data_IF_722742558863
#
_entry.id   IF_722742558863
#
_cell.length_a   1.000
_cell.length_b   1.000
_cell.length_c   1.000
_cell.angle_alpha   90.00
_cell.angle_beta   90.00
_cell.angle_gamma   90.00
#
_symmetry.space_group_name_H-M   'P 1'
#
loop_
_entity.id
_entity.type
_entity.pdbx_description
1 polymer ?
#
# COMPACT_ATOMS: atom_id res chain seq x y z
N UNK A 1 19.23 46.44 -14.31
CA UNK A 1 20.76 45.68 -14.78
C UNK A 1 19.50 44.26 -15.04
N UNK A 2 19.71 44.14 -16.63
CA UNK A 2 18.63 42.96 -17.08
C UNK A 2 20.06 42.04 -17.07
N UNK A 3 19.20 40.56 -17.15
CA UNK A 3 20.00 39.41 -17.96
C UNK A 3 20.04 39.09 -19.29
N UNK A 4 21.37 38.84 -19.98
CA UNK A 4 21.81 38.39 -20.73
C UNK A 4 21.22 37.08 -21.27
N UNK A 5 20.90 37.02 -22.36
CA UNK A 5 20.48 36.23 -23.46
C UNK A 5 21.60 35.20 -23.90
N UNK A 6 21.70 33.83 -23.73
CA UNK A 6 22.69 33.45 -23.93
C UNK A 6 22.59 31.75 -24.14
N UNK A 7 22.21 31.28 -25.01
CA UNK A 7 22.74 29.78 -25.79
C UNK A 7 22.66 29.89 -27.41
N UNK A 8 23.63 30.65 -28.04
CA UNK A 8 22.93 29.68 -29.53
C UNK A 8 23.87 28.13 -29.91
N UNK A 9 22.90 27.51 -30.22
CA UNK A 9 23.50 26.25 -30.31
C UNK A 9 23.40 25.85 -31.81
N UNK A 10 24.90 25.63 -32.29
CA UNK A 10 25.10 25.39 -33.37
C UNK A 10 24.62 24.37 -34.60
N UNK A 11 23.69 25.09 -35.33
CA UNK A 11 23.07 24.27 -36.53
C UNK A 11 24.04 23.53 -37.41
N UNK A 12 24.28 22.46 -37.14
CA UNK A 12 25.34 21.22 -38.11
C UNK A 12 24.82 21.47 -39.39
N UNK A 13 24.83 21.65 -40.39
CA UNK A 13 24.52 21.80 -41.41
C UNK A 13 25.12 20.19 -42.02
N UNK A 14 23.60 19.35 -42.23
CA UNK A 14 23.57 17.68 -42.63
C UNK A 14 23.69 17.98 -44.07
N UNK A 15 24.27 17.50 -44.37
CA UNK A 15 24.99 17.20 -46.20
C UNK A 15 23.37 16.23 -46.94
N UNK A 16 23.07 16.60 -47.56
CA UNK A 16 21.92 16.34 -48.55
C UNK A 16 22.65 15.42 -49.26
N UNK A 17 22.29 14.13 -48.54
CA UNK A 17 22.59 12.78 -49.44
C UNK A 17 21.14 12.86 -50.78
N UNK A 18 21.35 12.76 -51.84
CA UNK A 18 20.53 12.28 -52.80
C UNK A 18 20.47 10.78 -53.25
N UNK A 19 19.32 10.33 -52.19
CA UNK A 19 18.49 9.26 -52.47
C UNK A 19 17.81 9.48 -53.54
N UNK A 20 17.72 8.73 -54.69
CA UNK A 20 16.83 8.81 -55.59
C UNK A 20 15.05 8.05 -55.21
N UNK A 21 14.48 9.13 -55.26
CA UNK A 21 13.12 8.91 -55.36
C UNK A 21 12.57 7.39 -55.44
N UNK A 22 12.11 6.90 -54.35
CA UNK A 22 10.76 5.69 -55.53
C UNK A 22 9.76 5.59 -54.18
N UNK A 23 9.20 6.96 -54.35
CA UNK A 23 7.54 7.07 -53.99
C UNK A 23 6.84 5.98 -54.97
N UNK A 24 6.81 4.73 -54.12
CA UNK A 24 5.85 3.46 -54.74
C UNK A 24 4.88 4.21 -53.90
N UNK A 25 3.51 4.24 -54.23
CA UNK A 25 2.20 4.62 -53.33
C UNK A 25 2.14 3.14 -52.78
N UNK A 26 2.39 2.75 -51.74
CA UNK A 26 1.65 1.45 -51.22
C UNK A 26 0.51 2.20 -50.15
N UNK A 27 -0.70 2.71 -50.92
CA UNK A 27 -1.72 2.53 -50.81
C UNK A 27 -2.17 1.35 -49.39
N UNK A 28 -1.85 1.66 -48.05
CA UNK A 28 -2.28 0.40 -47.24
C UNK A 28 -3.83 0.41 -47.29
N UNK A 29 -3.91 -0.59 -48.11
CA UNK A 29 -5.63 -1.17 -48.11
C UNK A 29 -5.78 -1.33 -46.75
N UNK A 30 -6.68 -0.32 -46.05
CA UNK A 30 -7.43 -0.73 -44.65
C UNK A 30 -8.39 -1.91 -45.36
N UNK A 31 -7.77 -2.63 -44.46
CA UNK A 31 -8.45 -3.89 -44.20
C UNK A 31 -9.28 -3.61 -42.99
N UNK A 32 -11.23 -3.71 -43.51
CA UNK A 32 -11.93 -3.69 -42.26
C UNK A 32 -12.25 -5.26 -41.84
N UNK A 33 -12.13 -5.53 -40.72
CA UNK A 33 -11.80 -6.31 -39.23
C UNK A 33 -13.01 -6.78 -38.47
N UNK A 34 -14.24 -7.29 -39.03
CA UNK A 34 -15.74 -7.33 -38.64
C UNK A 34 -15.04 -8.08 -36.80
N UNK A 35 -15.29 -6.82 -35.95
CA UNK A 35 -15.47 -7.27 -34.58
C UNK A 35 -16.47 -7.62 -33.99
N UNK A 36 -16.75 -8.82 -33.30
CA UNK A 36 -18.19 -9.15 -32.62
C UNK A 36 -18.48 -8.48 -31.18
N UNK A 37 -18.45 -7.47 -31.03
CA UNK A 37 -18.39 -6.98 -29.70
C UNK A 37 -19.34 -7.50 -28.49
N UNK A 38 -19.53 -8.00 -27.44
CA UNK A 38 -20.53 -7.90 -26.81
C UNK A 38 -21.26 -7.00 -26.24
N UNK A 39 -22.75 -6.84 -25.88
CA UNK A 39 -23.00 -5.91 -25.88
C UNK A 39 -23.56 -5.98 -24.26
N UNK A 40 -23.04 -7.42 -23.82
CA UNK A 40 -23.03 -7.53 -22.10
C UNK A 40 -22.06 -6.72 -21.65
N UNK A 41 -22.68 -5.10 -20.99
CA UNK A 41 -21.53 -4.09 -20.76
C UNK A 41 -22.69 -3.74 -19.57
N UNK A 42 -21.55 -3.72 -18.18
CA UNK A 42 -22.00 -3.16 -17.19
C UNK A 42 -21.89 -1.95 -17.06
N UNK A 43 -23.01 -1.34 -16.94
CA UNK A 43 -23.25 0.57 -16.40
C UNK A 43 -23.01 0.37 -15.54
N UNK A 44 -21.64 1.48 -15.12
CA UNK A 44 -21.31 2.42 -13.87
C UNK A 44 -22.59 3.28 -13.42
N UNK A 45 -23.14 3.21 -12.57
CA UNK A 45 -23.45 4.10 -11.49
C UNK A 45 -23.11 5.60 -11.44
N UNK A 46 -23.72 6.70 -12.28
CA UNK A 46 -23.55 8.38 -12.26
C UNK A 46 -23.41 8.44 -11.19
N UNK A 47 -22.32 8.94 -10.22
CA UNK A 47 -22.48 9.77 -9.20
C UNK A 47 -22.04 11.34 -9.17
N UNK A 48 -22.79 12.05 -9.00
CA UNK A 48 -22.54 13.55 -8.62
C UNK A 48 -20.77 13.80 -8.12
N UNK A 49 -20.74 14.50 -8.76
CA UNK A 49 -19.52 15.26 -8.49
C UNK A 49 -18.83 15.42 -6.91
N UNK A 50 -20.28 16.14 -6.40
CA UNK A 50 -20.39 16.65 -4.95
C UNK A 50 -20.30 14.78 -3.96
N UNK A 51 -21.17 13.93 -4.23
CA UNK A 51 -21.22 13.11 -3.30
C UNK A 51 -19.94 12.20 -3.45
N UNK A 52 -20.08 12.03 -4.62
CA UNK A 52 -18.43 11.63 -5.03
C UNK A 52 -16.89 12.17 -3.73
N UNK A 53 -17.03 13.38 -3.93
CA UNK A 53 -16.39 14.01 -2.92
C UNK A 53 -16.55 14.27 -1.69
N UNK A 54 -17.77 14.13 -1.29
CA UNK A 54 -18.29 13.31 0.22
C UNK A 54 -17.73 12.54 0.95
N UNK A 55 -17.67 11.33 0.00
CA UNK A 55 -17.94 9.93 0.22
C UNK A 55 -16.52 10.03 0.60
N UNK A 56 -15.65 10.31 -0.58
CA UNK A 56 -14.71 9.86 -0.49
C UNK A 56 -13.44 10.49 0.71
N UNK A 57 -13.92 12.03 1.45
CA UNK A 57 -13.83 12.72 2.33
C UNK A 57 -13.90 11.98 3.67
N UNK A 58 -14.98 11.56 3.75
CA UNK A 58 -15.49 10.66 4.30
C UNK A 58 -14.42 9.37 4.76
N UNK A 59 -14.35 8.58 3.59
CA UNK A 59 -13.67 7.67 3.84
C UNK A 59 -12.26 8.04 4.23
N UNK A 60 -11.61 9.22 3.79
CA UNK A 60 -10.16 10.04 4.30
C UNK A 60 -9.86 9.76 5.97
N UNK A 61 -11.05 10.59 6.72
CA UNK A 61 -11.35 10.38 7.38
C UNK A 61 -11.51 8.94 8.49
N UNK A 62 -11.98 8.25 7.70
CA UNK A 62 -12.15 6.80 8.55
C UNK A 62 -10.71 5.91 8.75
N UNK A 63 -10.11 6.02 7.29
CA UNK A 63 -8.69 5.50 7.45
C UNK A 63 -7.61 6.32 7.76
N UNK A 64 -7.74 7.65 8.05
CA UNK A 64 -6.55 8.29 8.35
C UNK A 64 -6.00 7.91 9.57
N UNK A 65 -6.18 7.19 11.03
CA UNK A 65 -5.59 6.27 11.35
C UNK A 65 -4.74 5.40 11.31
N UNK A 66 -4.92 4.87 10.42
CA UNK A 66 -4.01 3.62 9.96
C UNK A 66 -2.94 4.18 9.31
N UNK A 67 -2.71 5.04 8.49
CA UNK A 67 -1.44 5.83 8.31
C UNK A 67 -1.12 6.37 9.07
N UNK A 68 -1.40 7.39 10.08
CA UNK A 68 -0.90 7.83 11.56
C UNK A 68 0.29 6.53 12.40
N UNK A 69 -0.70 5.27 12.11
CA UNK A 69 -0.25 4.16 12.71
C UNK A 69 0.92 3.20 12.17
N UNK A 70 0.74 3.44 10.49
CA UNK A 70 2.05 3.09 9.52
C UNK A 70 3.22 3.76 10.03
N UNK A 71 2.83 4.75 9.38
CA UNK A 71 4.07 6.05 9.52
C UNK A 71 4.96 6.26 10.94
N UNK A 72 4.37 6.29 12.30
CA UNK A 72 4.79 5.81 13.88
C UNK A 72 5.63 4.31 13.08
N UNK A 73 5.31 3.34 12.98
CA UNK A 73 5.94 2.45 12.90
C UNK A 73 7.12 2.38 12.10
N UNK A 74 6.84 2.72 11.00
CA UNK A 74 7.34 2.88 10.05
C UNK A 74 9.16 3.85 10.37
N UNK A 75 8.71 5.02 11.56
CA UNK A 75 9.80 5.92 11.95
C UNK A 75 10.53 5.11 12.90
N UNK A 76 10.23 4.68 13.73
CA UNK A 76 10.47 3.49 14.85
C UNK A 76 11.63 2.67 13.98
N UNK A 77 10.95 1.87 13.40
CA UNK A 77 11.94 1.03 12.28
C UNK A 77 13.54 1.68 12.06
N UNK A 78 13.32 2.61 11.10
CA UNK A 78 14.13 3.66 10.77
C UNK A 78 15.27 3.98 11.99
N UNK A 79 14.75 4.54 12.38
CA UNK A 79 15.15 4.54 14.01
C UNK A 79 16.22 3.83 14.71
N UNK A 80 15.85 2.79 14.84
CA UNK A 80 16.10 1.63 15.44
C UNK A 80 17.15 0.92 14.51
N UNK A 81 17.16 0.93 12.87
CA UNK A 81 17.97 0.55 12.08
C UNK A 81 19.07 1.57 12.63
N UNK A 82 18.57 2.60 12.33
CA UNK A 82 19.91 3.82 12.54
C UNK A 82 21.03 3.22 13.74
N UNK A 83 20.34 2.86 14.95
CA UNK A 83 21.16 2.70 16.12
C UNK A 83 21.83 1.31 16.36
N UNK A 84 21.51 0.47 15.17
CA UNK A 84 21.70 -0.79 15.04
C UNK A 84 23.25 -0.55 14.31
N UNK A 85 22.50 0.12 13.16
CA UNK A 85 24.32 0.41 12.17
C UNK A 85 24.91 1.67 13.10
N UNK A 86 24.89 1.92 14.04
CA UNK A 86 25.95 2.75 14.89
C UNK A 86 26.58 2.13 15.63
N UNK A 87 25.94 1.40 16.52
CA UNK A 87 26.33 0.22 17.34
C UNK A 87 27.41 -0.52 16.78
N UNK A 88 27.32 -1.47 15.20
CA UNK A 88 28.39 -2.19 14.66
C UNK A 88 29.40 -1.16 14.11
N UNK A 89 28.81 0.34 13.83
CA UNK A 89 29.93 1.15 13.91
C UNK A 89 30.91 1.12 14.82
N UNK A 90 30.21 1.47 16.05
CA UNK A 90 31.38 1.55 17.81
C UNK A 90 31.90 0.09 17.70
N UNK A 91 31.40 -1.20 17.85
CA UNK A 91 32.23 -2.24 17.43
C UNK A 91 33.54 -2.69 16.61
N UNK A 92 33.25 -2.37 15.51
CA UNK A 92 34.37 -2.48 14.88
C UNK A 92 35.51 -1.16 15.07
N UNK A 93 34.98 0.14 15.60
CA UNK A 93 36.22 0.87 15.83
C UNK A 93 36.33 0.20 17.30
N UNK A 94 36.21 -0.01 17.87
CA UNK A 94 36.77 -1.17 19.43
C UNK A 94 38.04 -2.16 18.87
N UNK A 95 37.37 -2.77 17.84
CA UNK A 95 38.17 -3.85 17.50
C UNK A 95 39.55 -2.90 16.78
N UNK A 96 39.56 -2.38 16.48
CA UNK A 96 40.41 -1.40 15.51
C UNK A 96 41.40 -0.74 16.44
N UNK A 97 40.84 -0.12 17.56
CA UNK A 97 41.66 0.19 18.84
C UNK A 97 42.57 -0.41 19.63
N UNK A 98 41.66 -1.33 19.77
CA UNK A 98 42.22 -2.83 20.35
C UNK A 98 43.13 -3.76 19.98
N UNK A 99 43.16 -3.41 18.40
CA UNK A 99 44.41 -3.91 17.56
C UNK A 99 45.64 -3.27 17.50
N UNK A 100 45.10 -1.67 17.24
CA UNK A 100 46.42 -0.39 17.30
C UNK A 100 47.08 -0.55 18.50
N UNK A 101 46.36 -0.85 20.17
CA UNK A 101 46.91 -0.62 20.88
C UNK A 101 48.11 -1.82 21.29
N UNK A 102 47.48 -3.16 21.15
CA UNK A 102 48.21 -4.15 20.80
C UNK A 102 49.43 -3.80 20.31
N UNK A 103 49.66 -2.84 18.75
CA UNK A 103 50.71 -3.05 18.05
C UNK A 103 51.53 -1.91 18.83
N UNK A 104 51.12 -0.69 19.57
CA UNK A 104 52.10 0.10 20.30
C UNK A 104 52.64 -0.76 21.67
N UNK A 105 51.81 -1.27 22.09
CA UNK A 105 52.62 -2.43 23.04
C UNK A 105 53.89 -3.61 22.48
N UNK A 106 53.59 -3.87 21.42
CA UNK A 106 54.76 -4.82 20.56
C UNK A 106 55.92 -4.17 20.45
N UNK A 107 55.92 -2.81 20.36
CA UNK A 107 56.75 -1.51 19.58
C UNK A 107 57.58 -1.14 20.68
N UNK A 108 57.02 -1.22 22.30
CA UNK A 108 57.62 -0.66 23.39
C UNK A 108 58.75 -1.43 23.83
N UNK A 109 58.47 -3.11 23.24
CA UNK A 109 59.63 -3.83 23.43
C UNK A 109 60.87 -4.04 22.46
N UNK A 110 60.95 -3.18 21.58
CA UNK A 110 61.76 -3.14 20.34
C UNK A 110 63.24 -1.79 20.77
N UNK A 111 64.47 -1.96 20.35
CA UNK A 111 65.30 -1.09 20.84
C UNK A 111 64.83 0.24 20.08
N UNK A 112 65.66 1.31 20.81
CA UNK A 112 65.77 2.85 21.19
C UNK A 112 66.39 3.21 19.76
N UNK A 113 65.83 3.08 18.62
CA UNK A 113 66.82 3.81 17.18
C UNK A 113 65.53 4.56 16.78
N UNK A 114 66.44 5.43 16.37
CA UNK A 114 65.64 6.87 15.98
C UNK A 114 64.37 6.40 14.54
N UNK A 115 64.78 5.85 13.72
CA UNK A 115 63.45 5.09 13.25
C UNK A 115 62.08 4.54 13.87
N UNK A 116 62.24 3.87 15.01
CA UNK A 116 61.16 3.61 15.99
C UNK A 116 60.57 4.73 16.21
N UNK A 117 60.99 5.66 16.83
CA UNK A 117 60.35 6.68 17.30
C UNK A 117 59.56 7.54 16.80
N UNK A 118 59.61 8.02 15.24
CA UNK A 118 58.49 8.53 14.69
C UNK A 118 57.55 7.47 14.02
N UNK A 119 58.23 6.57 14.11
CA UNK A 119 56.38 5.54 13.92
C UNK A 119 55.92 5.49 15.44
N UNK A 120 56.41 5.42 16.33
CA UNK A 120 55.43 5.64 17.46
C UNK A 120 54.82 7.18 17.82
N UNK A 121 55.75 7.77 17.61
CA UNK A 121 54.69 9.18 17.34
C UNK A 121 53.86 9.50 16.28
N UNK A 122 53.69 8.58 14.94
CA UNK A 122 52.54 8.90 14.43
C UNK A 122 51.43 7.72 14.86
N UNK A 123 51.72 6.28 15.28
CA UNK A 123 50.79 5.74 15.82
C UNK A 123 50.00 6.41 17.22
N UNK A 124 50.77 6.86 17.92
CA UNK A 124 50.25 8.00 19.52
C UNK A 124 49.29 8.58 18.50
N UNK A 125 49.38 9.85 17.41
CA UNK A 125 48.50 10.51 17.23
C UNK A 125 47.35 9.92 16.44
N UNK A 126 47.53 9.06 15.42
CA UNK A 126 46.58 8.08 14.84
C UNK A 126 45.64 7.49 16.11
N UNK A 127 45.70 7.13 16.92
CA UNK A 127 45.31 6.66 18.30
C UNK A 127 44.38 7.55 19.19
N UNK A 128 44.77 8.99 19.58
CA UNK A 128 44.29 9.88 19.84
C UNK A 128 43.30 10.28 18.60
N UNK A 129 43.42 10.11 17.58
CA UNK A 129 42.37 11.22 16.87
C UNK A 129 41.19 9.67 16.38
N UNK A 130 41.58 8.63 16.80
CA UNK A 130 40.17 7.14 16.52
C UNK A 130 39.91 7.39 18.43
N UNK A 131 40.03 7.66 19.36
CA UNK A 131 39.53 8.26 20.55
C UNK A 131 38.83 9.01 20.33
N UNK A 132 38.69 10.02 20.08
CA UNK A 132 38.02 11.56 19.70
C UNK A 132 37.08 10.46 18.81
N UNK A 133 37.23 10.51 18.01
CA UNK A 133 36.04 10.03 16.80
C UNK A 133 34.88 9.69 18.03
N UNK A 134 35.70 8.11 18.62
CA UNK A 134 34.86 7.33 19.37
C UNK A 134 33.94 8.01 20.17
N UNK A 135 34.32 8.86 21.54
CA UNK A 135 33.57 9.66 22.25
C UNK A 135 32.73 10.40 21.94
N UNK A 136 33.17 10.84 20.45
CA UNK A 136 31.99 12.31 19.66
C UNK A 136 30.62 10.50 19.08
N UNK A 137 30.77 9.65 19.22
CA UNK A 137 30.05 8.90 18.55
C UNK A 137 29.29 8.13 19.66
N UNK A 138 30.34 7.65 20.98
CA UNK A 138 29.37 7.30 22.10
C UNK A 138 28.42 8.05 22.28
N UNK A 139 28.26 9.29 22.47
CA UNK A 139 28.01 10.83 22.99
C UNK A 139 26.86 10.75 21.97
N UNK A 140 26.86 10.53 20.80
CA UNK A 140 25.71 10.39 19.54
C UNK A 140 24.64 9.23 19.82
N UNK A 141 25.28 7.89 20.10
CA UNK A 141 24.10 6.54 20.04
C UNK A 141 23.93 6.68 22.01
N UNK A 142 24.71 7.44 22.95
CA UNK A 142 23.68 7.56 24.25
C UNK A 142 22.45 8.45 24.02
N UNK A 143 22.58 9.45 23.45
CA UNK A 143 22.08 10.44 23.34
C UNK A 143 20.32 9.52 22.39
N UNK A 144 20.82 8.80 21.01
CA UNK A 144 19.78 8.18 20.12
C UNK A 144 19.33 7.34 21.02
N UNK A 145 20.05 6.96 21.80
CA UNK A 145 19.46 5.66 22.62
C UNK A 145 18.52 5.68 23.80
N UNK A 146 18.97 7.30 24.52
CA UNK A 146 18.35 7.21 25.00
C UNK A 146 16.58 7.60 24.61
N UNK A 147 16.86 8.01 23.82
CA UNK A 147 15.23 8.54 22.40
C UNK A 147 14.53 7.47 22.73
N UNK A 148 15.27 6.53 22.31
CA UNK A 148 14.31 4.84 22.13
C UNK A 148 14.27 3.97 23.60
N UNK A 149 14.93 4.46 24.67
CA UNK A 149 14.97 3.74 25.86
C UNK A 149 13.33 4.31 26.27
N UNK A 150 13.00 5.73 26.55
CA UNK A 150 12.10 6.64 26.39
C UNK A 150 10.47 5.93 25.97
N UNK A 151 10.78 5.66 24.73
CA UNK A 151 10.28 4.60 23.78
C UNK A 151 9.88 3.36 24.22
N UNK A 152 10.93 2.58 24.69
CA UNK A 152 10.84 1.10 25.25
C UNK A 152 10.60 0.84 26.83
N UNK A 153 10.22 1.99 27.53
CA UNK A 153 9.62 1.87 28.92
C UNK A 153 8.14 1.97 29.18
N UNK A 154 7.16 2.11 27.56
CA UNK A 154 5.98 1.86 27.10
C UNK A 154 6.26 0.67 26.38
N UNK A 155 7.28 -0.40 25.91
CA UNK A 155 7.02 -1.39 25.47
C UNK A 155 7.17 -2.56 26.14
N UNK A 156 6.60 -3.22 27.55
CA UNK A 156 6.14 -4.33 28.19
C UNK A 156 4.74 -4.85 27.90
N UNK A 157 4.29 -3.37 27.16
CA UNK A 157 2.80 -4.00 26.68
C UNK A 157 2.59 -3.90 25.34
N UNK A 158 3.53 -4.77 24.94
CA UNK A 158 3.60 -4.91 23.35
C UNK A 158 3.20 -4.19 22.20
N UNK A 159 3.99 -3.45 21.37
CA UNK A 159 3.29 -2.67 20.44
C UNK A 159 1.38 -3.04 20.02
N UNK A 160 0.87 -2.10 21.07
CA UNK A 160 -0.78 -2.45 20.69
C UNK A 160 -0.79 -1.10 19.56
N UNK A 161 -0.88 -1.70 18.47
CA UNK A 161 -1.52 -1.09 17.24
C UNK A 161 -2.71 -0.27 17.82
N UNK A 162 -2.90 1.12 17.77
CA UNK A 162 -3.82 1.68 18.23
C UNK A 162 -5.23 1.08 18.17
N UNK A 163 -6.03 0.90 18.81
CA UNK A 163 -6.97 -0.15 18.74
C UNK A 163 -8.37 0.19 17.90
N UNK A 164 -8.66 1.30 17.69
CA UNK A 164 -9.30 1.36 16.31
C UNK A 164 -8.64 1.48 15.22
N UNK A 165 -6.97 1.43 15.09
CA UNK A 165 -6.19 1.34 13.25
C UNK A 165 -6.40 0.06 13.25
N UNK A 166 -6.13 -0.82 14.30
CA UNK A 166 -6.62 -2.76 13.89
C UNK A 166 -8.26 -3.00 13.65
N UNK A 167 -8.53 -2.47 14.21
CA UNK A 167 -10.32 -2.64 13.98
C UNK A 167 -10.89 -2.41 12.81
N UNK A 168 -10.07 -1.02 12.42
CA UNK A 168 -10.52 -0.09 11.32
C UNK A 168 -9.92 -1.70 9.71
N UNK A 169 -8.71 -1.72 9.93
CA UNK A 169 -7.79 -2.44 9.48
C UNK A 169 -8.40 -4.36 8.72
N UNK A 170 -8.83 -4.84 9.56
CA UNK A 170 -9.69 -5.86 10.06
C UNK A 170 -11.03 -6.11 9.70
N UNK A 171 -11.37 -5.01 9.28
CA UNK A 171 -12.81 -4.51 8.72
C UNK A 171 -12.62 -4.54 7.55
N UNK A 172 -11.77 -4.18 6.74
CA UNK A 172 -11.52 -4.07 5.17
C UNK A 172 -10.67 -4.84 4.52
N UNK A 173 -11.06 -4.65 3.19
CA UNK A 173 -9.98 -5.90 2.37
C UNK A 173 -9.41 -4.40 0.81
N UNK A 174 -8.27 -4.85 0.91
CA UNK A 174 -7.52 -4.09 0.23
C UNK A 174 -6.91 -4.70 -1.41
N UNK A 175 -6.64 -4.09 -2.52
CA UNK A 175 -7.07 -4.70 -3.51
C UNK A 175 -7.79 -5.16 -4.15
N UNK A 176 -7.71 -6.02 -5.38
CA UNK A 176 -8.47 -6.43 -6.48
C UNK A 176 -7.99 -8.25 -6.38
N UNK A 177 -7.26 -8.37 -6.36
CA UNK A 177 -7.07 -9.73 -5.22
C UNK A 177 -7.37 -10.48 -4.41
N UNK A 178 -7.59 -9.65 -3.52
CA UNK A 178 -7.78 -9.68 -2.07
C UNK A 178 -9.23 -9.59 -2.49
N UNK A 179 -9.77 -8.70 -2.93
CA UNK A 179 -11.04 -8.38 -3.01
C UNK A 179 -12.06 -9.57 -3.93
N UNK A 180 -11.11 -10.53 -5.20
CA UNK A 180 -11.63 -11.12 -5.94
C UNK A 180 -11.89 -12.55 -5.25
N UNK A 181 -10.99 -12.80 -4.47
CA UNK A 181 -10.82 -13.81 -3.35
C UNK A 181 -12.13 -14.15 -2.52
N UNK A 182 -12.30 -12.70 -1.76
CA UNK A 182 -12.93 -12.52 -0.81
C UNK A 182 -14.74 -13.05 -1.53
N UNK A 183 -14.81 -12.03 -2.25
CA UNK A 183 -15.69 -12.40 -3.47
C UNK A 183 -16.29 -13.45 -3.95
N UNK A 184 -15.61 -14.09 -4.05
CA UNK A 184 -15.81 -15.76 -4.87
C UNK A 184 -15.85 -16.63 -3.15
N UNK A 185 -15.81 -16.49 -2.14
CA UNK A 185 -16.35 -17.24 -1.22
C UNK A 185 -17.55 -16.43 -0.51
N UNK A 186 -18.63 -17.81 -0.46
CA UNK A 186 -19.81 -17.62 -0.14
C UNK A 186 -20.09 -17.09 1.35
N UNK A 187 -19.29 -17.25 2.38
CA UNK A 187 -19.04 -17.22 4.15
C UNK A 187 -18.84 -15.95 4.28
N UNK A 188 -17.41 -14.88 3.12
CA UNK A 188 -17.70 -13.90 3.43
C UNK A 188 -18.83 -12.78 3.10
N UNK A 189 -18.62 -11.84 4.25
CA UNK A 189 -19.87 -10.59 3.92
C UNK A 189 -19.15 -9.13 3.97
N UNK A 190 -18.99 -8.86 2.28
CA UNK A 190 -18.57 -7.56 1.88
C UNK A 190 -19.88 -7.06 1.71
N UNK A 191 -19.80 -5.49 1.92
CA UNK A 191 -21.08 -5.07 2.13
C UNK A 191 -21.00 -3.89 0.83
N UNK A 192 -19.67 -3.06 0.55
CA UNK A 192 -19.46 -2.13 0.14
C UNK A 192 -18.10 -2.36 -0.97
N UNK A 193 -17.53 -2.34 -1.86
CA UNK A 193 -16.72 -1.80 -2.72
C UNK A 193 -16.39 -0.60 -3.48
N UNK A 194 -14.94 0.11 -3.18
CA UNK A 194 -15.00 1.32 -3.92
C UNK A 194 -14.05 1.11 -5.26
N UNK A 195 -14.41 1.18 -6.15
CA UNK A 195 -13.31 1.11 -6.87
C UNK A 195 -12.69 2.55 -7.47
N UNK A 196 -11.54 3.10 -8.01
CA UNK A 196 -10.83 4.08 -8.02
C UNK A 196 -10.95 3.90 -9.79
N UNK A 197 -11.90 3.64 -10.41
CA UNK A 197 -12.04 3.82 -12.00
C UNK A 197 -11.64 4.31 -12.77
N UNK A 198 -11.71 5.92 -12.61
CA UNK A 198 -11.16 7.06 -13.17
C UNK A 198 -10.04 6.89 -12.84
N UNK A 199 -9.26 6.71 -11.95
CA UNK A 199 -7.76 6.58 -11.90
C UNK A 199 -6.80 5.31 -12.69
N UNK A 200 -7.25 4.38 -13.50
CA UNK A 200 -6.85 3.26 -13.79
C UNK A 200 -7.21 3.03 -15.13
N UNK A 201 -6.18 3.22 -15.79
CA UNK A 201 -6.27 3.06 -17.40
C UNK A 201 -6.64 1.69 -17.60
N UNK A 202 -6.74 0.89 -17.12
CA UNK A 202 -6.52 -0.68 -17.38
C UNK A 202 -7.90 -1.48 -17.48
N UNK A 203 -9.11 -0.98 -18.34
CA UNK A 203 -10.14 -1.37 -17.87
C UNK A 203 -10.35 -3.39 -17.30
N UNK A 204 -9.95 -4.14 -17.82
CA UNK A 204 -9.77 -5.68 -17.44
C UNK A 204 -9.46 -6.06 -16.08
N UNK A 205 -8.97 -5.22 -15.48
CA UNK A 205 -8.71 -5.13 -13.62
C UNK A 205 -9.61 -5.15 -12.69
N UNK A 206 -10.69 -4.32 -13.02
CA UNK A 206 -12.10 -3.85 -12.59
C UNK A 206 -13.14 -4.44 -13.43
N UNK A 207 -12.76 -5.11 -14.64
CA UNK A 207 -13.93 -5.29 -15.65
C UNK A 207 -15.06 -6.04 -14.81
N UNK A 208 -14.40 -7.37 -13.91
CA UNK A 208 -14.88 -8.64 -13.10
C UNK A 208 -15.86 -8.22 -12.11
N UNK A 209 -15.55 -7.01 -11.69
CA UNK A 209 -15.96 -6.96 -10.31
C UNK A 209 -17.29 -6.96 -10.52
N UNK A 210 -18.26 -5.97 -11.37
CA UNK A 210 -19.59 -6.50 -11.38
C UNK A 210 -20.24 -8.02 -11.43
N UNK A 211 -19.66 -8.88 -12.35
CA UNK A 211 -19.98 -10.03 -12.26
C UNK A 211 -19.70 -10.64 -10.80
N UNK A 212 -18.46 -10.61 -9.93
CA UNK A 212 -18.61 -11.44 -8.60
C UNK A 212 -19.56 -10.43 -8.06
N UNK A 213 -19.69 -9.72 -8.01
CA UNK A 213 -20.61 -8.82 -6.91
C UNK A 213 -21.89 -8.81 -7.01
N UNK A 214 -22.56 -9.19 -8.73
CA UNK A 214 -23.37 -10.06 -8.23
C UNK A 214 -23.58 -11.37 -8.07
N UNK A 215 -23.14 -12.06 -8.18
CA UNK A 215 -22.78 -13.61 -7.95
C UNK A 215 -22.48 -13.78 -6.24
N UNK A 216 -22.37 -12.62 -5.85
CA UNK A 216 -22.03 -12.93 -4.50
C UNK A 216 -23.32 -12.97 -3.75
N UNK A 217 -23.57 -13.85 -2.81
CA UNK A 217 -24.62 -14.03 -1.88
C UNK A 217 -25.06 -13.27 -1.12
N UNK A 218 -24.86 -12.12 -1.11
CA UNK A 218 -25.06 -10.61 -0.27
C UNK A 218 -24.88 -9.73 -1.43
N UNK A 219 -26.20 -8.84 -1.14
CA UNK A 219 -25.89 -7.55 -2.06
C UNK A 219 -24.81 -6.59 -1.89
N UNK A 220 -24.03 -6.68 -2.68
CA UNK A 220 -22.81 -5.50 -2.32
C UNK A 220 -22.97 -4.21 -3.16
N UNK A 221 -22.52 -3.15 -2.58
CA UNK A 221 -22.71 -2.21 -3.14
C UNK A 221 -21.59 -1.60 -3.92
N UNK A 222 -21.42 -1.22 -5.44
CA UNK A 222 -20.18 -1.01 -6.32
C UNK A 222 -20.05 0.52 -6.51
N UNK A 223 -18.77 0.88 -5.62
CA UNK A 223 -19.05 2.68 -5.37
C UNK A 223 -17.61 3.05 -6.75
N UNK A 224 -18.31 3.91 -8.11
CA UNK A 224 -17.11 4.16 -8.94
C UNK A 224 -16.27 5.53 -8.41
N UNK A 225 -15.42 5.64 -8.09
CA UNK A 225 -14.63 6.69 -7.72
C UNK A 225 -14.05 7.81 -8.57
N UNK A 226 -14.10 9.04 -8.11
CA UNK A 226 -13.78 10.02 -9.69
C UNK A 226 -12.20 9.92 -9.32
N UNK A 227 -11.55 10.74 -10.56
CA UNK A 227 -10.25 11.02 -11.01
C UNK A 227 -9.19 11.25 -9.25
N UNK A 228 -7.86 11.14 -8.83
CA UNK A 228 -7.41 11.29 -7.59
C UNK A 228 -7.66 11.13 -7.02
N UNK A 229 -8.82 10.37 -6.48
CA UNK A 229 -9.18 9.40 -5.78
C UNK A 229 -8.43 8.11 -5.08
N UNK A 230 -7.37 7.11 -6.57
CA UNK A 230 -6.83 6.49 -5.63
C UNK A 230 -5.27 6.71 -4.78
N UNK A 231 -4.56 8.14 -4.96
CA UNK A 231 -4.03 9.11 -4.33
C UNK A 231 -4.22 9.18 -3.27
N UNK A 232 -5.52 9.61 -3.06
CA UNK A 232 -5.78 10.03 -1.84
C UNK A 232 -5.96 8.84 -0.97
N UNK A 233 -6.94 7.91 -1.28
CA UNK A 233 -7.09 6.86 -0.68
C UNK A 233 -6.10 5.90 0.06
N UNK A 234 -4.71 6.01 -1.09
CA UNK A 234 -3.39 5.46 -0.67
C UNK A 234 -2.56 5.89 0.31
N UNK A 235 -2.80 7.14 0.44
CA UNK A 235 -2.28 8.19 0.93
C UNK A 235 -2.83 8.15 2.34
N UNK A 236 -4.05 8.21 2.59
CA UNK A 236 -4.76 7.53 4.11
C UNK A 236 -4.58 6.38 4.28
N UNK A 237 -4.13 5.43 3.71
CA UNK A 237 -4.31 4.26 4.05
C UNK A 237 -2.32 3.58 4.43
N UNK A 238 -1.79 4.51 3.65
CA UNK A 238 -0.09 4.62 4.44
C UNK A 238 0.22 3.56 3.25
N UNK A 239 -0.20 3.25 2.14
CA UNK A 239 0.26 2.28 0.71
C UNK A 239 0.69 3.21 -0.45
N UNK A 240 1.18 2.76 -1.10
CA UNK A 240 1.76 3.07 -2.70
C UNK A 240 0.67 3.37 -3.72
N UNK A 241 -0.55 2.77 -3.67
CA UNK A 241 -1.67 2.84 -4.75
C UNK A 241 -2.72 1.94 -4.33
N UNK A 242 -3.80 2.27 -4.62
CA UNK A 242 -4.80 1.10 -3.87
C UNK A 242 -6.36 1.25 -5.73
N UNK A 243 -6.26 0.31 -5.69
CA UNK A 243 -7.61 0.73 -7.19
C UNK A 243 -8.72 0.29 -6.64
N UNK A 244 -8.70 -0.40 -5.12
CA UNK A 244 -9.81 -1.47 -5.14
C UNK A 244 -9.92 -1.51 -3.48
N UNK A 245 -10.76 -1.10 -2.99
CA UNK A 245 -11.31 -1.47 -1.12
C UNK A 245 -12.31 -1.66 -0.99
N UNK A 246 -12.84 -2.72 0.04
CA UNK A 246 -13.80 -3.11 0.07
C UNK A 246 -14.22 -3.12 1.66
N UNK A 247 -15.67 -2.81 2.38
CA UNK A 247 -15.87 -2.86 3.50
C UNK A 247 -16.30 -4.05 3.67
N UNK A 248 -16.14 -5.15 4.70
CA UNK A 248 -17.06 -6.13 5.36
C UNK A 248 -18.10 -5.67 6.53
N UNK A 249 -19.46 -6.19 6.34
CA UNK A 249 -20.64 -5.62 7.06
C UNK A 249 -20.10 -5.91 8.55
N UNK A 250 -19.32 -6.71 8.74
CA UNK A 250 -19.68 -7.02 10.73
C UNK A 250 -18.64 -5.55 10.92
N UNK A 251 -18.57 -4.03 10.24
CA UNK A 251 -17.78 -3.27 10.52
C UNK A 251 -18.49 -2.04 11.17
N UNK A 252 -19.08 -1.51 12.36
CA UNK A 252 -20.18 -0.53 12.69
C UNK A 252 -19.59 0.82 11.99
N UNK A 253 -17.87 0.93 12.26
CA UNK A 253 -17.49 2.14 11.62
C UNK A 253 -17.48 2.89 10.72
N UNK A 254 -17.91 2.01 9.81
CA UNK A 254 -18.71 2.61 8.44
C UNK A 254 -19.79 2.72 8.04
N UNK A 255 -20.98 2.53 8.97
CA UNK A 255 -22.31 2.42 9.18
C UNK A 255 -22.83 3.94 8.31
N UNK A 256 -22.01 4.36 8.59
CA UNK A 256 -22.46 5.72 8.17
C UNK A 256 -22.28 6.49 6.64
N UNK A 257 -21.11 6.10 6.55
CA UNK A 257 -20.38 5.95 5.22
C UNK A 257 -21.18 5.05 4.14
N UNK A 258 -21.60 3.98 4.88
CA UNK A 258 -22.60 3.24 4.00
C UNK A 258 -24.18 3.52 3.95
N UNK A 259 -24.79 4.41 4.68
CA UNK A 259 -25.77 5.11 4.80
C UNK A 259 -26.07 5.97 3.87
N UNK A 260 -25.14 6.90 3.71
CA UNK A 260 -24.86 8.15 2.87
C UNK A 260 -25.01 7.00 1.59
N UNK A 261 -24.01 6.48 0.98
CA UNK A 261 -24.00 5.93 -0.05
C UNK A 261 -25.00 5.05 -0.73
N UNK A 262 -26.06 4.51 0.43
CA UNK A 262 -27.12 3.77 -0.43
C UNK A 262 -27.77 4.82 -0.44
N UNK A 263 -28.10 6.17 -0.47
CA UNK A 263 -28.95 6.55 -0.70
C UNK A 263 -29.37 7.02 -2.19
N UNK A 264 -27.68 6.70 -2.80
CA UNK A 264 -27.99 7.27 -3.92
C UNK A 264 -27.19 6.10 -5.31
N UNK A 265 -26.59 5.08 -4.85
CA UNK A 265 -26.32 3.55 -5.51
C UNK A 265 -27.26 2.91 -5.03
N UNK A 266 -27.63 1.89 -6.27
CA UNK A 266 -28.13 0.29 -6.04
C UNK A 266 -27.02 -0.40 -5.82
N UNK A 267 -27.54 -1.59 -5.18
CA UNK A 267 -26.71 -3.34 -5.30
C UNK A 267 -26.36 -3.43 -7.22
N UNK A 268 -25.10 -3.82 -7.14
CA UNK A 268 -25.00 -4.93 -8.38
C UNK A 268 -26.20 -5.74 -8.70
N UNK A 269 -26.99 -5.73 -10.27
CA UNK A 269 -27.69 -6.20 -10.72
C UNK A 269 -27.58 -6.42 -11.89
N UNK A 270 -27.33 -7.51 -12.40
CA UNK A 270 -26.78 -7.82 -13.96
C UNK A 270 -28.24 -8.53 -14.55
N UNK A 271 -29.14 -8.24 -15.32
CA UNK A 271 -29.90 -8.74 -16.11
C UNK A 271 -30.23 -9.75 -17.00
N UNK A 272 -28.88 -10.11 -17.30
CA UNK A 272 -28.61 -10.97 -18.59
C UNK A 272 -28.20 -11.84 -17.96
N UNK A 273 -27.45 -12.20 -16.61
CA UNK A 273 -26.79 -13.32 -15.26
C UNK A 273 -27.72 -13.84 -14.44
N UNK A 274 -28.75 -14.32 -14.79
CA UNK A 274 -29.89 -15.32 -13.67
C UNK A 274 -29.23 -15.53 -12.03
N UNK A 275 -29.28 -14.80 -11.16
CA UNK A 275 -29.03 -15.92 -9.76
C UNK A 275 -29.90 -16.57 -9.67
N UNK A 276 -29.02 -18.10 -9.36
CA UNK A 276 -29.36 -19.39 -9.10
C UNK A 276 -30.46 -18.81 -7.84
N UNK A 277 -31.88 -18.81 -8.41
CA UNK A 277 -33.20 -18.94 -7.19
C UNK A 277 -33.06 -19.95 -6.41
N UNK A 278 -32.33 -20.46 -5.39
CA UNK A 278 -32.26 -21.23 -4.53
C UNK A 278 -33.91 -21.87 -4.06
N UNK A 279 -33.86 -22.58 -5.46
CA UNK A 279 -35.24 -23.87 -5.59
C UNK A 279 -35.12 -24.97 -4.69
N UNK A 280 -35.51 -24.17 -3.00
CA UNK A 280 -35.21 -24.44 -1.89
C UNK A 280 -36.31 -24.46 -1.03
N UNK A 281 -37.30 -24.12 -1.32
CA UNK A 281 -38.68 -24.54 -0.42
C UNK A 281 -39.64 -25.88 -0.67
N UNK A 282 -38.74 -26.68 0.27
CA UNK A 282 -39.45 -27.79 0.49
C UNK A 282 -40.14 -27.82 1.09
N UNK A 283 -41.57 -27.51 0.27
CA UNK A 283 -42.74 -28.07 0.96
C UNK A 283 -43.28 -29.35 1.01
N UNK A 284 -42.87 -29.52 2.35
CA UNK A 284 -43.56 -30.92 2.35
C UNK A 284 -44.74 -30.59 3.11
N UNK A 285 -45.81 -30.90 2.31
CA UNK A 285 -47.27 -30.80 3.10
C UNK A 285 -47.31 -32.36 3.67
N UNK A 286 -47.31 -31.91 4.86
CA UNK A 286 -47.71 -33.39 5.73
C UNK A 286 -48.84 -33.51 5.59
N UNK A 287 -48.71 -35.32 5.08
CA UNK A 287 -49.62 -36.27 5.27
C UNK A 287 -50.94 -35.85 6.57
N UNK A 288 -52.28 -36.07 6.45
CA UNK A 288 -53.34 -35.49 7.29
C UNK A 288 -53.16 -37.17 7.37
N UNK A 289 -52.62 -37.78 8.38
CA UNK A 289 -53.30 -39.04 9.20
C UNK A 289 -53.74 -38.66 10.51
N UNK A 290 -55.04 -38.05 10.60
CA UNK A 290 -55.67 -38.27 12.16
C UNK A 290 -56.70 -39.15 11.66
N UNK A 291 -56.03 -40.76 12.06
CA UNK A 291 -56.83 -41.69 12.59
C UNK A 291 -57.48 -41.48 13.70
N UNK A 292 -58.62 -41.85 13.91
CA UNK A 292 -59.13 -41.87 15.05
C UNK A 292 -59.64 -41.88 16.24
N UNK A 293 -60.51 -40.82 17.32
CA UNK A 293 -61.03 -41.89 18.22
C UNK A 293 -62.36 -41.68 18.44
N UNK A 294 -63.23 -42.62 18.55
CA UNK A 294 -64.44 -43.04 18.53
C UNK A 294 -64.88 -42.92 20.28
N UNK A 295 -66.24 -42.10 20.31
CA UNK A 295 -66.70 -42.33 21.63
C UNK A 295 -68.42 -43.25 21.67
N UNK A 296 -68.68 -43.67 21.96
CA UNK A 296 -69.64 -44.23 21.89
C UNK A 296 -71.02 -43.66 22.89
N UNK A 297 -71.79 -44.30 22.14
CA UNK A 297 -73.13 -44.11 22.58
C UNK A 297 -74.18 -44.58 22.08
#
# INVERSE_FOLDING_TARGET
>A
MPPKPGNQRHEGKITAGKGLKKEMDSATRTKQKTILSSPFVYRWASISQTEAETTLSHLEQLLAPISVAKRAAAAKRTAANEVARDLRIQKTQESEIAAAKSELESLKNVDKSLLSIDAKLRLDADLKRVELKRKRLESSVASKKRRLDLDEEDEEEGVKEHPLARETKDSLVIGINSLTKELQNPTTKIRAIFVCKSDVPVPHLYAHLPTLCHLHSIPVLLVPLHIGAESRIAQALGVKSVIALGIKQDSPLFDSLFEHVRGFIQPVNLPWLPKEAKKGGNQKDGDGDESMDGNDA
#
